data_IF_824173052722
#
_entry.id   IF_824173052722
#
_cell.length_a   1.000
_cell.length_b   1.000
_cell.length_c   1.000
_cell.angle_alpha   90.00
_cell.angle_beta   90.00
_cell.angle_gamma   90.00
#
_symmetry.space_group_name_H-M   'P 1'
#
loop_
_entity.id
_entity.type
_entity.pdbx_description
1 polymer ?
#
# COMPACT_ATOMS: atom_id res chain seq x y z
N UNK A 1 20.80 -35.01 -16.19
CA UNK A 1 19.83 -34.12 -17.08
C UNK A 1 19.28 -32.87 -16.08
N UNK A 2 19.49 -31.51 -16.38
CA UNK A 2 19.02 -30.79 -15.64
C UNK A 2 17.50 -30.27 -15.35
N UNK A 3 17.47 -30.17 -14.18
CA UNK A 3 15.95 -29.91 -14.28
C UNK A 3 15.95 -28.53 -13.26
N UNK A 4 16.27 -27.38 -13.57
CA UNK A 4 16.31 -26.10 -12.81
C UNK A 4 14.69 -25.40 -13.08
N UNK A 5 14.09 -26.04 -12.31
CA UNK A 5 13.00 -25.14 -12.03
C UNK A 5 13.16 -24.14 -10.84
N UNK A 6 14.11 -23.24 -11.51
CA UNK A 6 14.26 -21.28 -10.87
C UNK A 6 13.10 -20.95 -11.32
N UNK A 7 12.37 -20.79 -9.94
CA UNK A 7 11.46 -19.76 -9.02
C UNK A 7 11.19 -18.90 -10.37
N UNK A 8 10.15 -19.31 -10.33
CA UNK A 8 8.47 -17.84 -11.15
C UNK A 8 8.88 -16.61 -10.51
N UNK A 9 9.93 -15.94 -10.68
CA UNK A 9 10.38 -14.73 -9.93
C UNK A 9 11.43 -13.87 -10.63
N UNK A 10 10.52 -13.59 -11.80
CA UNK A 10 10.45 -12.39 -12.66
C UNK A 10 9.97 -11.57 -13.93
N UNK A 11 9.34 -9.71 -13.34
CA UNK A 11 8.52 -9.35 -13.44
C UNK A 11 7.42 -9.58 -13.97
N UNK A 12 6.72 -9.34 -12.92
CA UNK A 12 5.35 -8.68 -12.65
C UNK A 12 5.11 -7.45 -13.37
N UNK A 13 5.46 -6.85 -14.95
CA UNK A 13 5.45 -5.58 -14.97
C UNK A 13 5.22 -4.72 -14.12
N UNK A 14 5.74 -3.60 -14.43
CA UNK A 14 5.14 -2.64 -12.81
C UNK A 14 4.48 -1.95 -14.07
N UNK A 15 3.05 -2.42 -13.38
CA UNK A 15 1.68 -2.35 -14.39
C UNK A 15 1.60 -0.73 -14.82
N UNK A 16 1.91 0.05 -15.73
CA UNK A 16 1.51 1.11 -15.90
C UNK A 16 -0.07 1.10 -15.82
N UNK A 17 -0.40 1.72 -14.98
CA UNK A 17 -1.89 1.43 -14.22
C UNK A 17 -2.73 2.18 -14.57
N UNK A 18 -3.30 1.52 -15.30
CA UNK A 18 -4.04 2.43 -16.59
C UNK A 18 -5.69 3.67 -15.57
N UNK A 19 -5.02 4.94 -15.91
CA UNK A 19 -5.89 5.73 -14.63
C UNK A 19 -7.30 5.11 -14.65
N UNK A 20 -8.03 4.72 -15.52
CA UNK A 20 -9.07 4.49 -15.46
C UNK A 20 -9.43 2.83 -13.72
N UNK A 21 -8.63 2.11 -13.85
CA UNK A 21 -8.46 0.84 -13.23
C UNK A 21 -8.64 1.32 -11.97
N UNK A 22 -9.47 0.59 -11.87
CA UNK A 22 -10.35 0.37 -9.77
C UNK A 22 -9.44 0.11 -9.06
N UNK A 23 -9.38 0.28 -8.13
CA UNK A 23 -8.39 -0.51 -6.90
C UNK A 23 -9.48 -0.84 -5.61
N UNK A 24 -9.15 -2.20 -5.27
CA UNK A 24 -9.75 -2.77 -3.78
C UNK A 24 -8.89 -3.30 -3.12
N UNK A 25 -9.39 -3.14 -2.05
CA UNK A 25 -8.46 -4.09 -1.02
C UNK A 25 -9.52 -4.88 0.01
N UNK A 26 -9.00 -6.23 -0.39
CA UNK A 26 -9.48 -7.12 0.05
C UNK A 26 -9.31 -7.95 1.73
N UNK A 27 -8.38 -6.79 2.42
CA UNK A 27 -7.95 -6.56 3.62
C UNK A 27 -8.85 -6.31 4.60
N UNK A 28 -8.73 -6.65 6.12
CA UNK A 28 -9.19 -5.80 7.10
C UNK A 28 -8.99 -4.39 7.46
N UNK A 29 -8.89 -3.46 8.13
CA UNK A 29 -8.36 -2.39 9.43
C UNK A 29 -7.04 -2.95 9.61
N UNK A 30 -6.22 -2.49 9.71
CA UNK A 30 -4.75 -2.39 10.22
C UNK A 30 -4.81 -1.98 11.51
N UNK A 31 -4.28 -2.78 12.44
CA UNK A 31 -3.82 -1.64 13.97
C UNK A 31 -2.43 -1.24 13.01
N UNK A 32 -2.44 -0.15 14.06
CA UNK A 32 -1.67 1.19 13.67
C UNK A 32 -0.80 1.62 15.10
N UNK A 33 0.31 2.04 14.70
CA UNK A 33 1.38 1.95 16.01
C UNK A 33 2.29 3.03 15.36
N UNK A 34 1.74 4.81 15.96
CA UNK A 34 2.74 5.34 15.97
C UNK A 34 4.10 5.56 16.79
N UNK A 35 5.26 5.45 16.48
CA UNK A 35 6.86 5.69 16.72
C UNK A 35 7.35 6.77 16.22
N UNK A 36 7.37 7.96 17.40
CA UNK A 36 8.14 9.18 17.24
C UNK A 36 9.76 9.04 16.99
N UNK A 37 10.64 8.86 16.76
CA UNK A 37 11.97 8.96 17.66
C UNK A 37 12.41 10.73 16.82
N UNK A 38 12.74 11.35 18.26
CA UNK A 38 13.70 12.65 18.07
C UNK A 38 15.18 12.20 18.35
N UNK A 39 15.65 12.62 17.41
CA UNK A 39 17.34 12.68 16.87
C UNK A 39 17.88 14.11 16.59
N UNK A 40 18.93 14.49 17.33
CA UNK A 40 19.33 15.61 17.28
C UNK A 40 18.58 16.78 17.12
N UNK A 41 17.32 16.91 17.80
CA UNK A 41 16.33 17.72 17.17
C UNK A 41 15.52 18.03 16.29
N UNK A 42 15.75 17.03 15.16
CA UNK A 42 14.34 16.11 14.30
C UNK A 42 13.67 15.40 14.48
N UNK A 43 12.35 15.40 15.10
CA UNK A 43 11.67 14.48 14.78
C UNK A 43 11.25 13.55 13.76
N UNK A 44 11.11 12.26 13.97
CA UNK A 44 10.61 11.62 12.46
C UNK A 44 9.71 10.30 12.68
N UNK A 45 8.51 11.04 12.90
CA UNK A 45 7.20 10.08 13.07
C UNK A 45 6.94 8.85 12.20
N UNK A 46 7.29 7.65 12.73
CA UNK A 46 6.61 7.08 11.71
C UNK A 46 5.13 6.11 12.19
N UNK A 47 4.80 5.50 11.56
CA UNK A 47 3.79 4.21 11.61
C UNK A 47 3.95 2.89 11.12
N UNK A 48 3.99 2.08 12.25
CA UNK A 48 3.65 0.75 11.84
C UNK A 48 2.02 0.04 12.00
N UNK A 49 1.40 -0.49 10.71
CA UNK A 49 0.60 -0.91 10.22
C UNK A 49 0.48 -2.44 10.02
N UNK A 50 -0.19 -3.11 10.70
CA UNK A 50 -0.46 -4.57 11.17
C UNK A 50 -1.87 -4.99 10.66
N UNK A 51 -1.39 -5.25 9.48
CA UNK A 51 -2.52 -6.12 8.77
C UNK A 51 -2.80 -7.72 9.24
N UNK A 52 -3.78 -8.27 9.15
CA UNK A 52 -4.49 -9.78 9.50
C UNK A 52 -5.02 -9.77 8.74
N UNK A 53 -4.79 -10.99 7.86
CA UNK A 53 -5.18 -11.36 7.00
C UNK A 53 -5.50 -13.01 7.72
N UNK A 54 -6.63 -14.12 6.65
CA UNK A 54 -7.15 -15.32 7.20
C UNK A 54 -5.39 -16.35 7.29
N UNK A 55 -4.09 -15.74 6.43
CA UNK A 55 -3.44 -17.08 6.23
C UNK A 55 -2.44 -16.30 7.37
N UNK A 56 -2.38 -15.28 7.02
CA UNK A 56 -0.81 -14.92 7.83
C UNK A 56 -1.32 -12.86 8.54
N UNK A 57 -0.28 -12.90 9.50
CA UNK A 57 -0.25 -10.90 9.72
C UNK A 57 1.16 -10.40 9.21
N UNK A 58 1.14 -9.55 8.48
CA UNK A 58 2.40 -8.44 7.89
C UNK A 58 2.46 -7.48 8.20
N UNK A 59 3.15 -6.16 8.49
CA UNK A 59 3.31 -5.12 8.88
C UNK A 59 3.94 -4.54 7.57
N UNK A 60 3.64 -3.31 7.39
CA UNK A 60 4.35 -2.30 6.89
C UNK A 60 4.55 -1.08 7.38
N UNK A 61 5.41 -0.32 7.47
CA UNK A 61 6.16 0.97 7.92
C UNK A 61 6.38 1.88 6.89
N UNK A 62 5.97 3.15 7.40
CA UNK A 62 5.93 4.42 6.58
C UNK A 62 5.94 5.84 7.27
N UNK A 63 5.67 7.03 7.00
CA UNK A 63 5.67 7.86 7.55
C UNK A 63 4.50 8.37 8.03
N UNK A 64 4.45 8.99 9.24
CA UNK A 64 2.96 9.18 10.11
C UNK A 64 2.23 9.63 9.66
N UNK A 65 1.94 10.98 8.63
CA UNK A 65 1.17 11.12 7.69
C UNK A 65 0.74 10.46 6.54
N UNK A 66 2.00 9.62 5.95
CA UNK A 66 1.36 8.90 4.83
C UNK A 66 0.74 7.24 5.33
N UNK A 67 0.64 7.08 6.72
CA UNK A 67 -0.15 5.89 7.17
C UNK A 67 -1.35 6.60 7.63
N UNK A 68 -0.86 7.47 8.21
CA UNK A 68 -3.07 7.93 8.09
C UNK A 68 -3.69 7.82 6.78
N UNK A 69 -3.15 8.94 6.20
CA UNK A 69 -3.52 9.00 4.29
C UNK A 69 -3.70 7.10 4.26
N UNK A 70 -2.85 5.98 4.27
CA UNK A 70 -3.23 5.06 3.61
C UNK A 70 -4.44 4.60 4.41
N UNK A 71 -4.68 4.60 5.36
CA UNK A 71 -5.64 4.03 6.41
C UNK A 71 -6.64 4.83 6.01
N UNK A 72 -7.36 5.52 5.81
CA UNK A 72 -7.64 6.52 5.35
C UNK A 72 -8.48 6.02 3.97
N UNK A 73 -7.50 5.82 2.48
CA UNK A 73 -7.97 5.37 1.68
C UNK A 73 -8.21 4.20 1.37
N UNK A 74 -7.56 3.00 2.29
CA UNK A 74 -8.00 1.93 2.30
C UNK A 74 -9.15 1.20 2.49
N UNK A 75 -9.92 2.01 3.56
CA UNK A 75 -11.54 2.06 4.25
C UNK A 75 -12.32 2.89 3.14
N UNK A 76 -11.96 3.07 2.63
CA UNK A 76 -12.59 3.42 1.19
C UNK A 76 -12.55 2.38 -0.16
N UNK A 77 -11.17 1.62 -0.48
CA UNK A 77 -10.94 1.34 -1.12
C UNK A 77 -11.36 -0.60 -0.69
N UNK A 78 -11.97 -0.78 0.03
CA UNK A 78 -13.20 -1.61 0.63
C UNK A 78 -14.26 -3.02 0.01
N UNK A 79 -14.00 -4.19 -0.07
CA UNK A 79 -15.25 -4.61 -0.88
C UNK A 79 -16.40 -3.77 -0.25
N UNK A 80 -17.22 -3.71 -1.23
CA UNK A 80 -18.53 -3.44 -0.99
C UNK A 80 -18.65 -1.40 -0.60
N UNK A 81 -16.82 -0.79 -1.02
CA UNK A 81 -17.62 0.47 -1.01
C UNK A 81 -17.66 0.93 -2.17
N UNK A 82 -19.03 1.89 -3.00
CA UNK A 82 -19.34 2.38 -3.88
C UNK A 82 -19.65 3.43 -3.79
N UNK A 83 -18.74 4.31 -4.85
CA UNK A 83 -18.03 3.48 -6.07
C UNK A 83 -16.52 3.31 -5.80
N UNK A 84 -16.33 2.47 -6.34
CA UNK A 84 -15.09 1.86 -6.59
C UNK A 84 -14.04 3.10 -7.02
N UNK A 85 -13.29 3.25 -6.35
CA UNK A 85 -12.04 4.22 -6.52
C UNK A 85 -11.23 3.82 -7.57
N UNK A 86 -10.93 4.84 -8.59
CA UNK A 86 -10.23 4.50 -9.98
C UNK A 86 -8.39 5.01 -9.10
N UNK A 87 -7.32 4.64 -10.12
CA UNK A 87 -6.22 4.66 -9.71
C UNK A 87 -6.04 6.22 -10.14
N UNK A 88 -6.01 7.46 -11.20
CA UNK A 88 -6.41 8.60 -11.30
C UNK A 88 -6.62 9.27 -9.76
N UNK A 89 -7.76 8.50 -9.16
CA UNK A 89 -8.73 9.44 -8.45
C UNK A 89 -7.59 9.27 -6.80
N UNK A 90 -7.05 7.65 -6.74
CA UNK A 90 -6.22 7.76 -5.74
C UNK A 90 -5.09 8.65 -5.45
N UNK A 91 -4.27 9.02 -6.86
CA UNK A 91 -3.05 9.85 -7.03
C UNK A 91 -3.40 11.00 -7.01
N UNK A 92 -4.64 11.47 -7.54
CA UNK A 92 -4.81 12.83 -6.91
C UNK A 92 -5.52 12.95 -5.80
N UNK A 93 -5.74 12.03 -5.10
CA UNK A 93 -6.30 12.55 -3.34
C UNK A 93 -4.46 12.90 -2.74
N UNK A 94 -3.81 11.86 -3.05
CA UNK A 94 -2.71 11.49 -2.49
C UNK A 94 -1.46 12.73 -2.89
N UNK A 95 -1.82 13.50 -4.27
CA UNK A 95 -1.00 14.57 -4.76
C UNK A 95 -1.87 15.69 -4.06
N UNK A 96 -2.79 15.87 -3.37
CA UNK A 96 -3.20 17.33 -2.38
C UNK A 96 -2.63 16.87 -1.13
N UNK A 97 -2.30 16.34 -0.82
CA UNK A 97 -1.19 16.09 0.84
C UNK A 97 0.30 15.72 0.55
N UNK A 98 0.53 15.11 -0.31
CA UNK A 98 2.18 14.63 -0.49
C UNK A 98 2.86 14.76 -2.03
N UNK A 99 3.99 14.59 -2.05
CA UNK A 99 4.59 14.55 -3.59
C UNK A 99 4.97 13.35 -3.86
N UNK A 100 5.63 12.94 -5.15
CA UNK A 100 5.19 11.63 -5.48
C UNK A 100 5.05 10.26 -5.44
N UNK A 101 3.43 10.11 -5.56
CA UNK A 101 2.97 9.18 -5.47
C UNK A 101 3.12 8.21 -6.07
N UNK A 102 3.83 7.88 -7.44
CA UNK A 102 4.43 6.78 -8.13
C UNK A 102 5.84 6.33 -7.10
N UNK A 103 6.66 7.27 -6.40
CA UNK A 103 7.27 6.41 -5.81
C UNK A 103 7.03 5.68 -4.78
N UNK A 104 5.75 6.27 -3.69
CA UNK A 104 4.78 5.40 -2.68
C UNK A 104 4.39 4.62 -3.62
N UNK A 105 3.82 4.34 -4.56
CA UNK A 105 2.98 3.74 -5.23
C UNK A 105 3.73 2.01 -5.47
N UNK A 106 5.13 2.49 -6.23
CA UNK A 106 5.85 1.21 -6.13
C UNK A 106 7.12 0.91 -5.16
N UNK A 107 6.72 1.36 -3.85
CA UNK A 107 7.60 1.52 -2.37
C UNK A 107 7.49 0.08 -1.95
N UNK A 108 8.30 -0.86 -1.45
CA UNK A 108 8.08 -2.22 -0.66
C UNK A 108 6.86 -2.42 0.17
N UNK A 109 6.41 -1.00 1.16
CA UNK A 109 5.24 -1.63 1.81
C UNK A 109 3.65 -2.06 1.06
N UNK A 110 3.55 -0.90 -0.10
CA UNK A 110 2.87 -1.08 -0.85
C UNK A 110 2.42 -2.20 -1.88
N UNK A 111 3.72 -2.86 -2.17
CA UNK A 111 3.93 -3.69 -3.15
C UNK A 111 3.57 -5.25 -2.16
N UNK A 112 3.78 -5.22 -0.63
CA UNK A 112 3.47 -5.92 0.55
C UNK A 112 2.10 -5.94 0.33
N UNK A 113 1.42 -5.28 0.74
CA UNK A 113 -0.33 -5.06 0.46
C UNK A 113 -0.51 -5.50 -0.92
N UNK A 114 -0.24 -5.45 -2.32
CA UNK A 114 -0.51 -5.99 -3.17
C UNK A 114 -0.38 -7.42 -3.46
N UNK A 115 0.59 -7.93 -3.15
CA UNK A 115 1.05 -9.50 -2.61
C UNK A 115 -0.57 -10.12 -1.79
N UNK A 116 -0.60 -9.14 -0.83
CA UNK A 116 -1.43 -9.57 0.25
C UNK A 116 -3.47 -9.31 -0.45
N UNK A 117 -3.27 -8.88 -1.13
CA UNK A 117 -4.67 -8.26 -1.08
C UNK A 117 -5.40 -6.94 -1.92
N UNK A 118 -4.25 -6.55 -2.36
CA UNK A 118 -4.99 -4.84 -2.80
C UNK A 118 -4.82 -5.18 -4.61
N UNK A 119 -5.90 -4.90 -5.33
CA UNK A 119 -6.43 -5.54 -6.57
C UNK A 119 -6.21 -4.30 -7.22
N UNK A 120 -5.81 -4.93 -8.61
CA UNK A 120 -6.07 -3.35 -9.60
C UNK A 120 -6.58 -4.18 -10.29
N UNK A 121 -8.07 -3.68 -10.99
CA UNK A 121 -9.39 -4.07 -11.95
C UNK A 121 -9.08 -3.07 -13.45
#
# INVERSE_FOLDING_TARGET
MRDFIINSLENEPILVTRSTAKIVWLGGTPLVSFQAKTKKGITRERAQLTFFTKRESFDITTEGEKAEWLIHILEQLKIGAEPLLAYAQIKADYETHFEDFELFWVSKPINTLREQGLLVL
#
